data_IF_864292820629
#
_entry.id   IF_864292820629
#
_cell.length_a   1.000
_cell.length_b   1.000
_cell.length_c   1.000
_cell.angle_alpha   90.00
_cell.angle_beta   90.00
_cell.angle_gamma   90.00
#
_symmetry.space_group_name_H-M   'P 1'
#
loop_
_entity.id
_entity.type
_entity.pdbx_description
1 polymer ?
#
# COMPACT_ATOMS: atom_id res chain seq x y z
N UNK A 1 0.79 31.65 -16.30
CA UNK A 1 -0.02 31.29 -14.77
C UNK A 1 0.62 31.36 -14.02
N UNK A 2 2.18 31.12 -14.39
CA UNK A 2 3.38 31.49 -13.13
C UNK A 2 3.09 32.86 -11.84
N UNK A 3 2.74 33.82 -12.71
CA UNK A 3 3.28 35.41 -12.45
C UNK A 3 2.29 35.86 -11.39
N UNK A 4 1.05 35.65 -10.56
CA UNK A 4 0.29 35.87 -9.45
C UNK A 4 0.51 34.81 -8.51
N UNK A 5 0.87 33.35 -8.67
CA UNK A 5 1.29 32.62 -7.46
C UNK A 5 2.28 33.04 -6.88
N UNK A 6 3.79 32.49 -8.00
CA UNK A 6 4.95 33.38 -7.65
C UNK A 6 4.82 34.83 -6.81
N UNK A 7 3.93 35.69 -7.22
CA UNK A 7 3.99 36.90 -6.58
C UNK A 7 3.27 36.66 -5.29
N UNK A 8 2.38 35.92 -5.01
CA UNK A 8 1.99 35.74 -3.72
C UNK A 8 2.65 34.87 -2.84
N UNK A 9 3.52 33.91 -3.31
CA UNK A 9 4.82 33.33 -3.06
C UNK A 9 5.83 34.00 -2.05
N UNK A 10 5.90 34.78 -3.29
CA UNK A 10 7.44 35.73 -2.68
C UNK A 10 6.47 37.04 -1.51
N UNK A 11 5.29 37.36 -1.64
CA UNK A 11 4.16 37.96 -0.47
C UNK A 11 4.81 37.68 1.09
N UNK A 12 4.35 35.79 0.68
CA UNK A 12 4.40 35.37 1.89
C UNK A 12 5.89 35.00 2.44
N UNK A 13 6.72 34.44 1.88
CA UNK A 13 8.05 34.33 2.06
C UNK A 13 8.70 36.40 2.60
N UNK A 14 8.38 37.39 1.80
CA UNK A 14 8.61 38.24 2.80
C UNK A 14 7.91 38.51 4.34
N UNK A 15 6.46 38.21 4.10
CA UNK A 15 5.81 38.79 5.17
C UNK A 15 6.51 37.99 6.65
N UNK A 16 6.69 36.27 6.23
CA UNK A 16 7.67 35.49 7.23
C UNK A 16 8.23 35.92 7.88
N UNK A 17 9.53 36.10 6.93
CA UNK A 17 10.93 36.77 7.08
C UNK A 17 10.35 38.23 7.87
N UNK A 18 10.12 39.00 7.50
CA UNK A 18 9.99 40.26 8.13
C UNK A 18 9.68 39.56 9.61
N UNK A 19 8.00 39.28 10.21
CA UNK A 19 7.44 38.47 11.47
C UNK A 19 8.80 37.38 11.93
N UNK A 20 9.67 36.69 11.54
CA UNK A 20 10.25 36.26 12.15
C UNK A 20 11.72 37.42 12.45
N UNK A 21 12.22 37.87 11.99
CA UNK A 21 13.32 39.37 12.25
C UNK A 21 12.59 39.75 13.17
N UNK A 22 11.14 40.14 13.52
CA UNK A 22 10.45 40.96 14.79
C UNK A 22 10.41 39.89 15.79
N UNK A 23 9.95 38.78 15.80
CA UNK A 23 10.36 38.07 17.03
C UNK A 23 11.88 37.88 17.47
N UNK A 24 12.60 37.12 16.84
CA UNK A 24 14.06 37.78 16.95
C UNK A 24 14.72 38.89 17.70
N UNK A 25 14.18 39.78 17.64
CA UNK A 25 14.49 41.10 17.82
C UNK A 25 13.72 41.22 18.95
N UNK A 26 12.20 41.06 19.57
CA UNK A 26 12.02 41.16 20.87
C UNK A 26 12.49 39.98 21.77
N UNK A 27 12.33 39.19 21.21
CA UNK A 27 13.39 38.03 21.96
C UNK A 27 15.10 38.68 22.58
N UNK A 28 15.72 39.03 21.70
CA UNK A 28 17.15 40.04 22.18
C UNK A 28 17.01 41.12 22.90
N UNK A 29 15.34 41.83 23.23
CA UNK A 29 14.92 43.15 23.98
C UNK A 29 14.88 41.76 25.05
N UNK A 30 14.18 41.02 24.98
CA UNK A 30 14.08 40.12 26.17
C UNK A 30 14.98 39.68 27.16
N UNK A 31 15.99 39.26 26.41
CA UNK A 31 16.95 38.63 26.95
C UNK A 31 17.94 40.29 27.64
N UNK A 32 18.06 40.93 27.04
CA UNK A 32 18.82 42.05 27.60
C UNK A 32 18.18 42.74 28.50
N UNK A 33 16.88 43.11 28.79
CA UNK A 33 15.91 43.48 30.01
C UNK A 33 16.30 42.55 31.04
N UNK A 34 16.18 41.06 30.43
CA UNK A 34 16.22 40.09 31.58
C UNK A 34 17.80 40.61 32.53
N UNK A 35 19.14 40.27 31.33
CA UNK A 35 20.62 40.55 31.99
C UNK A 35 20.36 42.03 32.86
N UNK A 36 19.85 42.80 32.64
CA UNK A 36 19.64 44.46 33.20
C UNK A 36 18.87 44.23 34.36
N UNK A 37 17.26 43.40 34.74
CA UNK A 37 16.83 43.24 35.62
C UNK A 37 17.90 42.50 36.56
N UNK A 38 18.59 41.69 36.41
CA UNK A 38 19.12 40.84 37.58
C UNK A 38 20.56 41.59 38.26
N UNK A 39 20.43 43.03 37.84
CA UNK A 39 21.42 44.33 38.60
C UNK A 39 20.71 44.98 39.44
N UNK A 40 19.45 45.43 39.29
CA UNK A 40 18.26 46.30 39.44
C UNK A 40 17.20 46.03 40.60
N UNK A 41 17.59 44.64 41.47
CA UNK A 41 16.59 43.77 41.76
C UNK A 41 15.14 44.55 42.14
N UNK A 42 14.98 46.06 42.60
CA UNK A 42 14.06 46.77 43.39
C UNK A 42 13.26 47.31 42.45
N UNK A 43 13.56 47.64 40.90
CA UNK A 43 12.68 48.81 40.07
C UNK A 43 11.88 48.38 39.16
N UNK A 44 10.62 48.79 40.26
CA UNK A 44 9.22 48.47 39.48
C UNK A 44 8.91 48.76 38.04
N UNK A 45 9.89 50.11 37.27
CA UNK A 45 9.47 50.16 36.04
C UNK A 45 10.45 48.85 35.66
N UNK A 46 11.46 48.84 35.49
CA UNK A 46 12.43 47.24 34.73
C UNK A 46 11.50 46.17 35.05
N UNK A 47 10.46 46.08 36.02
CA UNK A 47 9.56 44.71 36.26
C UNK A 47 8.75 44.64 35.15
N UNK A 48 7.80 45.96 34.96
CA UNK A 48 7.08 46.50 33.94
C UNK A 48 7.50 46.24 32.53
N UNK A 49 8.60 46.95 31.99
CA UNK A 49 9.05 46.75 31.00
C UNK A 49 9.31 45.30 30.65
N UNK A 50 9.74 44.97 30.98
CA UNK A 50 10.12 43.06 31.07
C UNK A 50 8.68 42.01 30.95
N UNK A 51 7.84 42.58 31.65
CA UNK A 51 6.58 41.85 31.23
C UNK A 51 5.82 42.40 30.15
N UNK A 52 6.03 43.61 29.70
CA UNK A 52 5.39 44.41 28.49
C UNK A 52 5.97 43.13 27.10
N UNK A 53 7.61 43.50 27.29
CA UNK A 53 7.84 42.51 26.38
C UNK A 53 8.02 41.59 26.01
N UNK A 54 7.78 40.11 27.13
CA UNK A 54 7.46 39.15 27.59
C UNK A 54 6.19 38.94 26.65
N UNK A 55 5.11 40.10 27.33
CA UNK A 55 3.53 39.52 26.32
C UNK A 55 3.97 40.16 24.92
N UNK A 56 4.71 40.63 24.27
CA UNK A 56 4.72 41.40 23.20
C UNK A 56 5.25 40.36 22.24
N UNK A 57 6.83 39.35 22.51
CA UNK A 57 7.27 38.83 22.48
C UNK A 57 6.11 37.38 22.29
N UNK A 58 5.44 36.85 23.30
CA UNK A 58 3.93 35.69 22.92
C UNK A 58 3.22 36.67 21.63
N UNK A 59 2.59 37.28 22.15
CA UNK A 59 1.56 37.92 20.49
C UNK A 59 2.38 37.77 19.32
N UNK A 60 3.71 38.27 19.33
CA UNK A 60 4.41 38.31 17.52
C UNK A 60 4.62 36.72 17.36
N UNK A 61 5.34 35.98 18.18
CA UNK A 61 5.51 34.48 18.02
C UNK A 61 4.07 33.44 17.64
N UNK A 62 2.73 33.82 18.61
CA UNK A 62 1.60 33.43 17.95
C UNK A 62 0.94 33.82 16.61
N UNK A 63 1.41 35.03 16.23
CA UNK A 63 1.12 35.71 15.25
C UNK A 63 2.16 35.21 13.97
N UNK A 64 3.42 35.02 13.81
CA UNK A 64 4.33 34.02 13.24
C UNK A 64 3.42 32.88 12.71
N UNK A 65 3.58 31.94 14.25
CA UNK A 65 2.66 30.68 13.60
C UNK A 65 1.41 30.40 13.38
N UNK A 66 0.79 31.71 13.21
CA UNK A 66 -0.55 31.77 12.55
C UNK A 66 0.07 32.04 10.70
N UNK A 67 0.76 32.94 10.86
CA UNK A 67 1.07 33.38 9.18
C UNK A 67 1.84 31.84 8.67
N UNK A 68 2.46 31.32 9.53
CA UNK A 68 2.86 30.17 8.35
C UNK A 68 2.07 28.82 8.24
N UNK A 69 1.07 28.71 9.01
CA UNK A 69 -0.30 27.89 9.08
C UNK A 69 -1.10 28.39 7.92
N UNK A 70 -1.00 29.68 7.79
CA UNK A 70 -1.83 30.17 6.68
C UNK A 70 -0.44 30.40 5.34
N UNK A 71 0.45 30.47 5.08
CA UNK A 71 0.92 29.88 4.26
C UNK A 71 1.25 28.61 3.56
N UNK A 72 1.28 27.68 4.63
CA UNK A 72 1.03 25.87 4.18
C UNK A 72 -0.64 25.78 3.36
N UNK A 73 -1.40 26.37 4.46
CA UNK A 73 -2.46 26.39 3.68
C UNK A 73 -2.87 26.74 2.16
N UNK A 74 -1.91 27.96 1.87
CA UNK A 74 -1.80 28.11 0.99
C UNK A 74 -1.27 27.06 -0.40
N UNK A 75 -0.45 27.42 0.09
CA UNK A 75 0.73 25.96 -0.63
C UNK A 75 -0.22 24.44 -1.25
N UNK A 76 -0.65 24.32 0.21
CA UNK A 76 -1.68 23.03 -0.21
C UNK A 76 -2.42 23.48 -0.99
N UNK A 77 -3.05 24.57 -1.21
CA UNK A 77 -4.30 25.15 -2.21
C UNK A 77 -3.89 25.26 -3.33
N UNK A 78 -2.76 25.50 -3.72
CA UNK A 78 -1.94 25.32 -5.00
C UNK A 78 -1.49 24.65 -5.17
N UNK A 79 -1.44 23.54 -4.81
CA UNK A 79 -0.90 22.42 -4.89
C UNK A 79 0.91 22.44 -4.93
N UNK A 80 1.52 23.51 -4.76
CA UNK A 80 2.67 23.62 -4.43
C UNK A 80 3.77 22.89 -3.38
N UNK A 81 3.32 21.86 -2.82
CA UNK A 81 4.06 21.02 -1.97
C UNK A 81 4.79 21.98 -0.84
N UNK A 82 5.63 21.67 -0.10
CA UNK A 82 6.43 22.19 1.30
C UNK A 82 7.24 23.15 0.25
N UNK A 83 7.52 24.45 0.83
CA UNK A 83 8.69 25.16 0.96
C UNK A 83 9.47 25.51 1.69
N UNK A 84 11.01 24.57 1.78
CA UNK A 84 11.59 24.15 2.75
C UNK A 84 12.27 25.63 3.13
N UNK A 85 12.21 26.37 2.33
CA UNK A 85 13.44 27.88 2.21
C UNK A 85 12.66 27.96 3.63
N UNK A 86 11.50 28.42 3.91
CA UNK A 86 10.47 29.45 4.38
C UNK A 86 9.58 28.87 5.71
N UNK A 87 9.19 27.49 5.45
CA UNK A 87 8.35 26.78 6.62
C UNK A 87 9.25 25.52 6.46
N UNK A 88 8.95 25.63 8.28
CA UNK A 88 9.40 24.09 8.84
C UNK A 88 8.67 23.08 8.06
N UNK A 89 8.84 21.88 8.04
CA UNK A 89 8.61 20.41 7.09
C UNK A 89 7.52 19.89 8.59
N UNK A 90 7.42 19.92 9.57
CA UNK A 90 5.96 20.26 10.91
C UNK A 90 4.95 21.26 10.77
N UNK A 91 5.38 22.39 10.22
CA UNK A 91 4.22 23.25 10.15
C UNK A 91 3.15 22.70 8.94
N UNK A 92 3.68 22.46 7.80
CA UNK A 92 3.09 21.56 6.50
C UNK A 92 2.25 20.84 6.42
N UNK A 93 3.08 20.07 8.02
CA UNK A 93 2.46 18.24 7.79
C UNK A 93 1.72 18.82 9.13
N UNK A 94 1.17 19.67 10.13
CA UNK A 94 0.61 20.12 10.81
C UNK A 94 -0.96 20.15 10.20
N UNK A 95 -0.58 21.40 8.97
CA UNK A 95 -1.98 21.63 8.11
C UNK A 95 -2.43 20.52 7.10
N UNK A 96 -1.49 19.70 6.60
CA UNK A 96 -2.05 18.72 5.98
C UNK A 96 -2.57 17.29 6.48
N UNK A 97 -2.35 17.17 7.64
CA UNK A 97 -2.97 16.31 8.99
C UNK A 97 -3.99 16.89 9.36
N UNK A 98 -4.57 17.62 9.37
CA UNK A 98 -5.52 18.44 10.03
C UNK A 98 -6.47 18.77 9.07
N UNK A 99 -6.76 18.63 7.29
CA UNK A 99 -6.67 18.62 6.18
C UNK A 99 -7.40 16.87 6.22
N UNK A 100 -7.07 16.09 6.45
CA UNK A 100 -6.58 14.69 6.25
C UNK A 100 -7.98 14.47 7.25
N UNK A 101 -7.75 15.02 8.56
CA UNK A 101 -8.71 15.02 9.89
C UNK A 101 -10.08 15.45 9.60
N UNK A 102 -10.73 16.55 8.11
CA UNK A 102 -11.45 17.31 7.99
C UNK A 102 -12.62 16.61 8.32
N UNK A 103 -13.98 17.07 8.48
CA UNK A 103 -15.42 16.85 8.09
C UNK A 103 -15.66 16.61 6.81
N UNK A 104 -14.97 16.91 5.61
CA UNK A 104 -14.78 16.75 4.24
C UNK A 104 -14.06 15.19 4.02
N UNK A 105 -13.58 14.94 4.89
CA UNK A 105 -12.83 13.37 4.66
C UNK A 105 -13.37 12.36 5.76
N UNK A 106 -14.44 12.77 6.51
CA UNK A 106 -15.01 11.74 7.55
C UNK A 106 -16.27 11.16 6.79
N UNK A 107 -15.92 10.47 5.60
CA UNK A 107 -16.89 9.46 5.19
C UNK A 107 -16.20 8.29 4.58
N UNK A 108 -15.30 8.47 5.17
CA UNK A 108 -14.17 6.80 5.12
C UNK A 108 -14.62 6.47 6.48
N UNK A 109 -15.16 5.38 6.46
CA UNK A 109 -15.00 4.68 8.16
C UNK A 109 -13.89 4.20 8.97
N UNK A 110 -12.55 4.48 8.11
CA UNK A 110 -11.39 4.38 8.57
C UNK A 110 -10.50 5.52 9.02
N UNK A 111 -10.36 6.51 9.71
CA UNK A 111 -9.18 7.01 9.60
C UNK A 111 -7.80 6.96 9.42
N UNK A 112 -7.18 7.89 8.59
CA UNK A 112 -5.99 7.74 7.81
C UNK A 112 -4.08 6.97 8.71
N UNK A 113 -4.76 7.35 9.70
CA UNK A 113 -3.94 6.82 10.75
C UNK A 113 -4.42 5.39 11.59
N UNK A 114 -5.21 5.04 11.18
CA UNK A 114 -5.94 3.59 11.78
C UNK A 114 -5.61 2.42 11.06
N UNK A 115 -5.01 2.59 10.12
CA UNK A 115 -4.49 1.44 8.65
C UNK A 115 -2.76 1.21 9.31
N UNK A 116 -2.59 -0.15 8.71
CA UNK A 116 -1.84 -0.49 8.59
C UNK A 116 -0.52 0.07 8.08
N UNK A 117 -0.65 0.63 7.04
CA UNK A 117 0.09 1.55 5.89
C UNK A 117 -0.16 3.28 6.76
N UNK A 118 0.85 3.81 6.67
CA UNK A 118 1.16 4.94 7.78
C UNK A 118 0.95 5.92 7.16
N UNK A 119 1.14 7.09 8.09
CA UNK A 119 0.87 8.73 7.44
C UNK A 119 1.94 9.19 6.09
N UNK A 120 3.10 8.63 6.51
CA UNK A 120 3.78 9.47 5.67
C UNK A 120 3.60 9.11 4.14
N UNK A 121 3.08 7.41 3.79
CA UNK A 121 3.22 6.89 2.88
C UNK A 121 2.31 7.37 1.81
N UNK A 122 1.11 7.99 2.87
CA UNK A 122 -0.05 8.96 2.00
C UNK A 122 0.73 10.28 1.98
N UNK A 123 1.02 10.94 2.67
CA UNK A 123 1.40 12.04 2.80
C UNK A 123 2.23 12.23 1.36
N UNK A 124 3.24 11.30 1.10
CA UNK A 124 4.42 11.43 -0.13
C UNK A 124 3.12 11.32 -1.03
N UNK A 125 2.17 10.49 -1.60
CA UNK A 125 1.03 9.98 -2.56
C UNK A 125 0.38 11.02 -2.66
N UNK A 126 0.12 12.03 -1.73
CA UNK A 126 -1.08 13.44 -2.07
C UNK A 126 0.06 14.62 -2.54
N UNK A 127 1.43 14.63 -2.23
CA UNK A 127 1.98 15.54 -2.78
C UNK A 127 2.77 14.99 -4.23
N UNK A 128 2.49 13.66 -4.31
CA UNK A 128 3.56 13.26 -5.79
C UNK A 128 2.75 13.73 -6.77
N UNK A 129 2.10 14.49 -7.00
CA UNK A 129 1.30 15.57 -8.39
C UNK A 129 1.08 14.33 -9.19
N UNK A 130 0.12 13.15 -8.48
CA UNK A 130 -0.51 11.94 -9.58
C UNK A 130 -1.35 12.26 -10.49
N UNK A 131 -1.01 11.74 -12.17
CA UNK A 131 -1.77 12.03 -13.54
C UNK A 131 -3.31 11.77 -12.98
N UNK A 132 -4.53 12.72 -12.70
CA UNK A 132 -5.47 12.16 -13.31
C UNK A 132 -6.43 12.62 -13.76
N UNK A 133 -5.89 13.41 -14.85
CA UNK A 133 -6.66 13.58 -16.02
C UNK A 133 -6.95 12.52 -17.06
N UNK A 134 -6.29 11.46 -16.94
CA UNK A 134 -6.22 10.08 -17.99
C UNK A 134 -7.04 9.67 -17.18
N UNK A 135 -7.74 9.26 -15.69
CA UNK A 135 -8.84 8.50 -15.37
C UNK A 135 -10.13 9.34 -15.44
N UNK A 136 -10.11 10.51 -15.81
CA UNK A 136 -11.47 11.29 -15.49
C UNK A 136 -11.52 11.41 -17.26
N UNK A 137 -10.64 10.92 -18.28
CA UNK A 137 -11.18 10.78 -19.76
C UNK A 137 -11.80 9.18 -19.43
N UNK A 138 -10.96 8.13 -18.91
CA UNK A 138 -11.50 7.02 -18.75
C UNK A 138 -12.90 7.02 -18.08
N UNK A 139 -13.09 7.92 -16.96
CA UNK A 139 -14.40 7.89 -17.10
C UNK A 139 -15.73 8.30 -17.72
N UNK A 140 -15.43 9.23 -19.20
CA UNK A 140 -15.84 9.72 -19.78
C UNK A 140 -16.37 8.57 -20.91
N UNK A 141 -15.14 7.98 -21.17
CA UNK A 141 -15.31 7.12 -22.51
C UNK A 141 -16.07 5.66 -21.42
N UNK A 142 -15.98 5.23 -20.40
CA UNK A 142 -16.97 4.53 -20.13
C UNK A 142 -18.55 4.68 -20.25
N UNK A 143 -18.82 5.90 -20.02
CA UNK A 143 -20.28 6.38 -20.04
C UNK A 143 -20.60 6.64 -21.61
N UNK A 144 -19.89 6.94 -22.00
CA UNK A 144 -20.08 6.72 -23.79
C UNK A 144 -20.55 5.55 -24.37
N UNK A 145 -19.64 4.81 -23.79
CA UNK A 145 -20.37 3.03 -24.20
C UNK A 145 -21.46 2.81 -23.22
N UNK A 146 -22.43 3.29 -24.24
CA UNK A 146 -23.39 2.47 -23.70
C UNK A 146 -24.04 1.21 -23.63
N UNK A 147 -22.82 0.01 -24.41
CA UNK A 147 -23.09 -0.87 -24.50
C UNK A 147 -21.49 -2.02 -24.32
N UNK A 148 -21.75 -3.41 -22.97
CA UNK A 148 -20.91 -4.93 -23.16
C UNK A 148 -19.47 -4.68 -23.84
N UNK A 149 -18.93 -4.29 -22.61
CA UNK A 149 -17.53 -4.64 -22.65
C UNK A 149 -16.88 -3.75 -21.26
N UNK A 150 -17.46 -4.97 -19.91
CA UNK A 150 -16.60 -4.74 -18.82
C UNK A 150 -15.89 -6.13 -19.12
N UNK A 151 -14.28 -6.07 -20.01
CA UNK A 151 -13.78 -6.88 -20.33
C UNK A 151 -13.15 -7.16 -18.81
N UNK A 152 -13.63 -8.71 -18.78
CA UNK A 152 -13.37 -9.46 -16.77
C UNK A 152 -11.44 -9.65 -17.28
N UNK A 153 -11.16 -8.84 -18.11
CA UNK A 153 -9.49 -9.50 -17.82
C UNK A 153 -8.97 -8.16 -17.47
N UNK A 154 -8.33 -8.14 -16.54
CA UNK A 154 -7.99 -6.99 -15.61
C UNK A 154 -6.74 -6.22 -16.05
N UNK A 155 -7.22 -5.64 -17.26
CA UNK A 155 -6.74 -5.04 -18.10
C UNK A 155 -7.20 -3.79 -18.47
N UNK A 156 -7.74 -2.94 -17.65
CA UNK A 156 -8.31 -1.25 -17.57
C UNK A 156 -7.24 -0.69 -17.82
N UNK A 157 -6.97 -0.05 -18.47
CA UNK A 157 -6.28 1.16 -18.27
C UNK A 157 -6.48 2.22 -17.00
N UNK A 158 -7.53 2.52 -16.46
CA UNK A 158 -7.61 2.89 -14.81
C UNK A 158 -7.52 1.54 -13.98
N UNK A 159 -7.33 0.44 -13.96
CA UNK A 159 -6.70 -0.94 -12.91
C UNK A 159 -4.69 -0.60 -12.81
N UNK A 160 -4.42 -0.16 -14.18
CA UNK A 160 -3.23 -0.30 -15.04
C UNK A 160 -2.56 0.99 -14.02
N UNK A 161 -3.19 2.20 -14.25
CA UNK A 161 -3.00 3.60 -13.65
C UNK A 161 -3.26 3.77 -11.66
N UNK A 162 -4.48 2.72 -11.04
CA UNK A 162 -4.44 2.27 -9.63
C UNK A 162 -3.53 1.80 -9.19
N UNK A 163 -2.66 0.43 -9.85
CA UNK A 163 -1.54 -0.31 -9.58
C UNK A 163 -0.26 0.57 -9.44
N UNK A 164 -0.02 1.37 -10.71
CA UNK A 164 0.71 2.11 -10.43
C UNK A 164 1.15 3.35 -9.41
N UNK A 165 0.07 3.64 -8.71
CA UNK A 165 -0.78 4.39 -7.63
C UNK A 165 -0.38 3.48 -6.28
N UNK A 166 -0.93 2.57 -6.28
CA UNK A 166 -0.50 1.62 -5.25
C UNK A 166 0.98 1.15 -5.18
N UNK A 167 1.70 1.42 -6.19
CA UNK A 167 3.19 0.59 -6.19
C UNK A 167 3.97 2.01 -5.37
N UNK A 168 3.32 3.31 -4.93
CA UNK A 168 4.27 4.07 -4.45
C UNK A 168 4.36 4.00 -2.86
N UNK A 169 2.89 3.25 -2.49
CA UNK A 169 3.56 2.26 -1.31
C UNK A 169 4.18 1.10 -0.85
N UNK A 170 4.98 1.08 -1.55
CA UNK A 170 6.20 0.01 -1.42
C UNK A 170 7.18 0.38 -0.55
N UNK A 171 7.30 1.33 -0.53
CA UNK A 171 7.88 1.73 0.78
C UNK A 171 8.01 1.58 2.02
N UNK A 172 6.68 1.68 2.23
CA UNK A 172 5.44 2.04 3.19
C UNK A 172 6.23 0.31 4.41
N UNK A 173 6.80 0.28 5.29
CA UNK A 173 7.30 -1.10 6.34
C UNK A 173 6.44 -1.97 6.67
N UNK A 174 4.77 -1.89 6.43
CA UNK A 174 4.28 -2.97 6.70
C UNK A 174 3.97 -3.44 5.15
N UNK A 175 3.74 -2.74 4.03
CA UNK A 175 4.04 -3.03 2.80
C UNK A 175 5.23 -4.11 2.39
N UNK A 176 6.14 -3.62 2.71
CA UNK A 176 7.82 -3.67 2.45
C UNK A 176 7.64 -5.46 3.13
N UNK A 177 7.45 -5.39 4.40
CA UNK A 177 7.93 -6.78 4.93
C UNK A 177 6.40 -7.88 4.28
N UNK A 178 5.17 -7.40 4.28
CA UNK A 178 3.84 -7.89 3.72
C UNK A 178 4.79 -8.97 2.11
N UNK A 179 5.23 -8.14 1.44
CA UNK A 179 5.37 -8.60 0.05
C UNK A 179 6.85 -9.33 0.46
N UNK A 180 8.00 -9.01 1.06
CA UNK A 180 9.11 -9.62 1.42
C UNK A 180 8.16 -11.40 1.82
N UNK A 181 7.42 -11.46 2.60
CA UNK A 181 7.23 -12.58 3.56
C UNK A 181 6.38 -13.35 1.88
N UNK A 182 5.68 -12.97 1.70
CA UNK A 182 4.82 -13.30 0.73
C UNK A 182 5.68 -13.69 -0.82
N UNK A 183 7.22 -12.82 -1.04
CA UNK A 183 8.15 -13.21 -1.64
C UNK A 183 9.12 -14.75 -1.15
N UNK A 184 8.81 -14.65 0.39
CA UNK A 184 9.97 -15.65 0.86
C UNK A 184 8.50 -17.06 0.72
N UNK A 185 7.43 -17.51 1.17
CA UNK A 185 6.66 -18.06 0.52
C UNK A 185 6.27 -18.94 -0.69
N UNK A 186 6.49 -17.87 -1.71
CA UNK A 186 6.46 -17.67 -2.56
C UNK A 186 7.99 -18.94 -3.31
N UNK A 187 9.03 -18.55 -2.90
CA UNK A 187 10.14 -19.22 -2.82
C UNK A 187 10.12 -20.40 -2.43
N UNK A 188 10.38 -20.34 -1.61
CA UNK A 188 9.64 -21.45 -0.80
C UNK A 188 8.45 -23.09 -1.54
N UNK A 189 7.75 -22.51 -1.96
CA UNK A 189 6.25 -23.00 -2.51
C UNK A 189 7.55 -23.88 -4.27
N UNK A 190 7.84 -22.88 -4.80
CA UNK A 190 8.60 -23.39 -6.08
C UNK A 190 9.81 -23.97 -5.78
N UNK A 191 10.81 -23.84 -4.48
CA UNK A 191 11.51 -24.97 -4.31
C UNK A 191 10.83 -26.25 -3.76
N UNK A 192 9.62 -26.03 -2.89
CA UNK A 192 9.44 -27.53 -2.65
C UNK A 192 8.44 -28.57 -4.07
N UNK A 193 8.17 -27.39 -4.97
CA UNK A 193 7.79 -27.95 -6.32
C UNK A 193 8.39 -28.96 -7.19
N UNK A 194 10.20 -28.09 -7.54
CA UNK A 194 10.80 -29.00 -7.76
C UNK A 194 11.61 -30.00 -6.96
N UNK A 195 11.62 -29.93 -5.68
CA UNK A 195 11.63 -31.07 -4.79
C UNK A 195 10.66 -32.04 -5.36
N UNK A 196 9.38 -32.11 -4.80
CA UNK A 196 8.10 -32.92 -5.61
C UNK A 196 8.55 -33.59 -7.36
N UNK A 197 9.17 -32.91 -7.97
CA UNK A 197 8.95 -33.50 -8.90
C UNK A 197 10.45 -34.03 -9.04
N UNK A 198 11.56 -33.45 -8.60
CA UNK A 198 12.73 -34.41 -8.55
C UNK A 198 12.86 -35.93 -7.98
N UNK A 199 11.85 -35.91 -6.85
CA UNK A 199 11.22 -36.82 -5.96
C UNK A 199 10.71 -37.96 -6.72
N UNK A 200 9.23 -37.43 -7.28
CA UNK A 200 8.88 -38.34 -8.27
C UNK A 200 9.54 -39.10 -9.49
N UNK A 201 10.04 -38.18 -9.72
CA UNK A 201 11.15 -39.20 -11.25
C UNK A 201 12.28 -39.78 -10.44
N UNK A 202 12.71 -39.47 -9.15
CA UNK A 202 13.40 -40.15 -8.31
C UNK A 202 13.04 -41.80 -8.13
N UNK A 203 11.89 -41.75 -7.74
CA UNK A 203 10.92 -42.95 -7.10
C UNK A 203 10.76 -43.97 -9.04
N UNK A 204 9.94 -42.64 -9.78
CA UNK A 204 10.05 -43.03 -11.18
C UNK A 204 11.02 -44.04 -11.77
N UNK A 205 12.50 -43.76 -11.78
CA UNK A 205 13.47 -44.51 -11.97
C UNK A 205 14.29 -45.22 -11.07
N UNK A 206 14.17 -45.48 -9.78
CA UNK A 206 14.13 -46.50 -9.08
C UNK A 206 13.42 -47.62 -8.82
N UNK A 207 12.22 -47.54 -9.57
CA UNK A 207 11.04 -48.48 -9.57
C UNK A 207 11.38 -49.35 -10.99
N UNK A 208 11.58 -48.60 -11.86
CA UNK A 208 11.70 -48.91 -13.50
C UNK A 208 12.96 -49.63 -13.07
N UNK A 209 14.31 -49.29 -12.70
CA UNK A 209 15.19 -50.03 -12.50
C UNK A 209 15.16 -51.63 -11.54
N UNK A 210 14.33 -51.08 -10.56
CA UNK A 210 13.73 -52.62 -9.76
C UNK A 210 12.47 -53.74 -10.64
N UNK A 211 11.79 -52.94 -11.38
CA UNK A 211 10.95 -53.73 -12.09
C UNK A 211 11.04 -54.13 -14.07
N UNK A 212 12.03 -53.96 -14.26
CA UNK A 212 12.49 -54.15 -15.58
C UNK A 212 11.18 -53.54 -17.01
N UNK A 213 10.96 -52.18 -16.63
CA UNK A 213 10.54 -52.28 -17.80
C UNK A 213 10.29 -50.58 -17.55
N UNK A 214 9.72 -49.32 -18.79
CA UNK A 214 9.57 -48.01 -18.73
C UNK A 214 8.49 -47.71 -19.59
N UNK A 215 7.78 -46.99 -18.59
CA UNK A 215 6.16 -46.40 -19.07
C UNK A 215 6.09 -45.02 -18.23
N UNK A 216 5.29 -44.35 -18.74
CA UNK A 216 5.01 -42.90 -18.35
C UNK A 216 3.78 -43.40 -16.68
N UNK A 217 3.91 -42.14 -15.87
CA UNK A 217 3.53 -42.39 -14.84
C UNK A 217 2.07 -41.21 -14.95
N UNK A 218 1.03 -41.90 -14.78
CA UNK A 218 -0.49 -41.05 -14.93
C UNK A 218 -1.40 -41.26 -13.61
N UNK A 219 -2.30 -40.67 -13.04
CA UNK A 219 -3.17 -40.88 -11.78
C UNK A 219 -4.41 -41.53 -12.55
N UNK A 220 -4.74 -42.75 -11.68
CA UNK A 220 -5.50 -43.48 -12.78
C UNK A 220 -6.57 -43.85 -10.76
N UNK A 221 -7.89 -43.77 -11.15
CA UNK A 221 -8.89 -44.09 -10.10
C UNK A 221 -9.45 -45.53 -10.03
N UNK A 222 -9.06 -46.76 -9.38
CA UNK A 222 -9.22 -47.49 -9.28
C UNK A 222 -10.44 -47.85 -7.78
N UNK A 223 -11.49 -48.11 -8.31
CA UNK A 223 -12.97 -48.04 -7.24
C UNK A 223 -12.81 -46.89 -6.75
N UNK A 224 -13.14 -46.77 -5.69
CA UNK A 224 -12.81 -45.13 -4.85
C UNK A 224 -12.04 -44.93 -4.95
N UNK A 225 -10.54 -45.06 -4.79
CA UNK A 225 -9.09 -45.03 -4.54
C UNK A 225 -8.70 -44.47 -6.04
N UNK A 226 -7.63 -43.39 -5.83
CA UNK A 226 -6.86 -42.94 -7.14
C UNK A 226 -5.45 -43.32 -6.23
N UNK A 227 -5.00 -43.57 -7.39
CA UNK A 227 -3.38 -44.18 -7.17
C UNK A 227 -2.63 -43.87 -8.56
N UNK A 228 -1.29 -43.47 -8.18
CA UNK A 228 -0.02 -43.37 -9.45
C UNK A 228 -0.28 -44.36 -9.90
N UNK A 229 -0.38 -44.71 -11.09
CA UNK A 229 -0.28 -46.04 -12.04
C UNK A 229 0.10 -45.02 -13.06
N UNK A 230 1.38 -46.47 -13.62
CA UNK A 230 1.22 -46.27 -14.90
C UNK A 230 0.61 -46.73 -16.49
N UNK A 231 0.64 -46.69 -17.02
CA UNK A 231 -0.46 -46.82 -18.65
C UNK A 231 -0.56 -48.43 -18.50
N UNK A 232 0.84 -49.28 -18.66
CA UNK A 232 0.46 -50.40 -18.77
C UNK A 232 1.60 -51.52 -18.19
N UNK A 233 2.39 -51.58 -17.23
CA UNK A 233 3.07 -52.39 -16.37
C UNK A 233 3.83 -51.80 -14.85
N UNK A 234 2.72 -50.93 -13.94
CA UNK A 234 2.77 -50.54 -12.34
C UNK A 234 2.10 -51.07 -11.32
N UNK A 235 2.67 -52.48 -10.81
CA UNK A 235 2.33 -52.89 -9.75
C UNK A 235 2.27 -51.75 -8.56
N UNK A 236 1.79 -51.51 -7.86
CA UNK A 236 1.44 -50.20 -6.54
C UNK A 236 2.76 -49.95 -6.05
N UNK A 237 3.02 -48.74 -6.25
CA UNK A 237 4.14 -48.15 -6.12
C UNK A 237 4.12 -48.05 -4.58
N UNK A 238 3.19 -47.59 -3.76
CA UNK A 238 3.60 -47.13 -2.43
C UNK A 238 3.77 -48.75 -1.76
N UNK A 239 3.06 -49.91 -2.01
CA UNK A 239 3.59 -51.09 -1.14
C UNK A 239 4.95 -51.25 -1.67
N UNK A 240 6.14 -50.88 -2.83
CA UNK A 240 6.88 -50.96 -3.04
C UNK A 240 7.93 -50.27 -2.50
N UNK A 241 7.65 -48.88 -2.37
CA UNK A 241 8.71 -47.60 -1.96
C UNK A 241 7.83 -46.85 -0.65
N UNK A 242 7.34 -47.83 0.49
CA UNK A 242 6.76 -46.81 1.04
C UNK A 242 7.05 -45.44 1.81
N UNK A 243 8.31 -45.46 2.63
CA UNK A 243 8.61 -44.31 2.48
C UNK A 243 9.08 -43.21 1.77
N UNK A 244 9.16 -43.49 0.33
CA UNK A 244 9.29 -42.44 -0.70
C UNK A 244 8.22 -42.39 -0.98
N UNK A 245 7.32 -43.03 -0.79
CA UNK A 245 6.04 -42.69 -0.99
C UNK A 245 4.90 -41.95 -0.11
N UNK A 246 5.21 -41.85 1.43
CA UNK A 246 4.83 -40.67 2.43
C UNK A 246 6.22 -39.68 2.23
N UNK A 247 6.98 -39.57 1.93
CA UNK A 247 8.21 -38.37 1.54
C UNK A 247 7.05 -37.28 0.26
N UNK A 248 6.56 -37.91 -0.59
CA UNK A 248 6.02 -37.73 -1.59
C UNK A 248 4.42 -37.00 -0.87
N UNK A 249 3.71 -37.40 -0.26
CA UNK A 249 2.81 -37.03 0.85
C UNK A 249 2.96 -35.82 1.50
N UNK A 250 4.18 -36.11 2.50
CA UNK A 250 4.84 -35.07 2.98
C UNK A 250 5.03 -33.64 2.47
N UNK A 251 5.96 -33.54 0.88
CA UNK A 251 6.36 -32.76 0.41
C UNK A 251 4.45 -31.86 -0.44
N UNK A 252 3.55 -32.91 -0.51
CA UNK A 252 2.51 -32.11 -1.47
C UNK A 252 2.03 -32.11 -0.51
N UNK A 253 1.52 -32.01 0.94
CA UNK A 253 1.16 -30.94 1.98
C UNK A 253 2.01 -30.48 2.07
N UNK A 254 3.12 -29.49 2.74
CA UNK A 254 3.33 -28.61 2.42
C UNK A 254 3.61 -27.37 1.22
N UNK A 255 3.88 -28.21 -0.03
CA UNK A 255 3.24 -27.65 -1.13
C UNK A 255 1.36 -26.53 -0.97
N UNK A 256 0.38 -27.28 -0.83
CA UNK A 256 -0.83 -27.22 -0.51
C UNK A 256 -0.78 -25.93 0.59
N UNK A 257 0.31 -26.18 1.69
CA UNK A 257 0.08 -25.70 2.74
C UNK A 257 1.02 -24.09 1.98
N UNK A 258 1.82 -24.29 1.79
CA UNK A 258 2.55 -22.75 1.20
C UNK A 258 1.51 -22.33 0.40
N UNK A 259 0.49 -23.00 -0.58
CA UNK A 259 -0.19 -22.21 -1.64
C UNK A 259 -1.29 -21.95 -0.90
N UNK A 260 -1.68 -21.43 0.44
CA UNK A 260 -2.83 -21.32 1.15
C UNK A 260 -2.39 -20.05 1.86
N UNK A 261 -1.09 -20.79 2.35
CA UNK A 261 -0.42 -19.24 2.84
C UNK A 261 -0.02 -17.69 2.00
N UNK A 262 0.31 -18.20 0.75
CA UNK A 262 0.76 -17.33 0.00
C UNK A 262 -1.07 -16.57 -0.20
N UNK A 263 -1.75 -17.73 -0.93
CA UNK A 263 -3.64 -16.83 -1.29
C UNK A 263 -3.63 -15.84 0.26
N UNK A 264 -3.66 -16.46 1.43
CA UNK A 264 -4.04 -15.70 2.56
C UNK A 264 -3.28 -14.20 2.84
N UNK A 265 -1.90 -14.56 2.66
CA UNK A 265 -1.37 -13.75 2.34
C UNK A 265 -1.73 -12.23 1.42
N UNK A 266 -1.27 -12.50 -0.04
CA UNK A 266 -2.07 -11.99 -1.15
C UNK A 266 -3.59 -11.13 -0.52
N UNK A 267 -4.29 -11.93 -0.33
CA UNK A 267 -5.80 -11.15 -0.34
C UNK A 267 -5.91 -10.04 1.24
N UNK A 268 -4.69 -10.86 2.22
CA UNK A 268 -5.12 -10.11 3.00
C UNK A 268 -4.29 -8.44 2.85
N UNK A 269 -3.11 -8.40 2.02
CA UNK A 269 -2.30 -7.40 1.50
C UNK A 269 -3.30 -6.76 0.75
N UNK A 270 -3.34 -7.20 -0.25
CA UNK A 270 -4.50 -6.85 -1.43
C UNK A 270 -5.93 -5.93 -0.82
N UNK A 271 -6.16 -6.26 0.21
CA UNK A 271 -7.09 -6.28 0.88
C UNK A 271 -6.95 -4.54 1.39
N UNK A 272 -5.91 -4.67 2.25
CA UNK A 272 -5.26 -3.22 2.71
C UNK A 272 -5.34 -2.25 1.50
N UNK A 273 -4.60 -2.88 0.80
CA UNK A 273 -4.19 -1.53 -0.38
C UNK A 273 -5.52 -1.09 -0.88
N UNK A 274 -6.56 -2.11 -0.93
CA UNK A 274 -7.98 -1.25 -1.37
C UNK A 274 -8.27 -0.28 -0.30
N UNK A 275 -8.24 -0.94 0.92
CA UNK A 275 -8.92 -0.11 1.79
C UNK A 275 -8.09 1.59 2.05
N UNK A 276 -6.62 1.78 1.84
CA UNK A 276 -5.65 2.32 1.70
C UNK A 276 -6.25 3.33 0.73
N UNK A 277 -6.05 2.50 -0.60
CA UNK A 277 -6.72 3.45 -1.96
C UNK A 277 -7.66 4.22 -1.87
N UNK A 278 -8.57 3.71 -1.51
CA UNK A 278 -10.26 4.20 -1.38
C UNK A 278 -10.57 5.22 -0.16
N UNK A 279 -9.65 5.40 0.79
CA UNK A 279 -9.08 6.27 1.79
C UNK A 279 -8.27 7.78 0.92
N UNK A 280 -7.32 6.98 0.75
CA UNK A 280 -6.41 7.80 -0.48
C UNK A 280 -6.96 8.97 -1.47
N UNK A 281 -7.76 7.68 -2.01
CA UNK A 281 -8.50 8.68 -3.75
C UNK A 281 -9.95 9.69 -2.98
N UNK A 282 -10.25 9.65 -2.01
CA UNK A 282 -11.53 10.23 -1.69
C UNK A 282 -10.37 11.82 -1.03
N UNK A 283 -9.63 11.65 -0.22
CA UNK A 283 -8.52 12.62 0.28
C UNK A 283 -8.18 13.36 -0.85
N UNK A 284 -7.48 12.71 -2.14
CA UNK A 284 -6.48 13.70 -2.86
C UNK A 284 -7.86 14.15 -3.90
N UNK A 285 -8.97 13.40 -4.53
CA UNK A 285 -10.04 14.28 -5.34
C UNK A 285 -10.51 15.07 -4.22
N UNK A 286 -10.58 15.36 -2.88
CA UNK A 286 -11.31 16.81 -1.97
C UNK A 286 -10.08 17.70 -2.22
N UNK A 287 -8.99 17.34 -1.93
CA UNK A 287 -7.75 18.21 -2.44
C UNK A 287 -7.84 18.76 -3.68
N UNK A 288 -7.57 18.21 -4.24
CA UNK A 288 -8.10 18.75 -6.12
C UNK A 288 -8.88 19.92 -5.84
N UNK A 289 -10.36 19.48 -5.48
CA UNK A 289 -11.20 19.93 -5.49
C UNK A 289 -11.04 21.35 -4.88
N UNK A 290 -10.46 21.95 -3.76
CA UNK A 290 -10.15 22.90 -3.12
C UNK A 290 -9.05 23.45 -3.97
N UNK A 291 -8.56 23.33 -4.70
CA UNK A 291 -6.92 23.64 -5.92
C UNK A 291 -7.68 25.09 -5.99
N UNK A 292 -7.21 25.68 -7.03
CA UNK A 292 -7.78 26.74 -7.63
C UNK A 292 -8.17 26.09 -9.08
N UNK A 293 -8.91 27.04 -10.01
CA UNK A 293 -9.77 26.76 -10.74
C UNK A 293 -8.79 26.87 -12.13
N UNK A 294 -7.86 27.15 -12.13
CA UNK A 294 -6.61 26.95 -12.94
C UNK A 294 -5.78 25.80 -12.82
N UNK A 295 -5.30 25.65 -11.88
CA UNK A 295 -4.80 24.35 -11.28
C UNK A 295 -5.82 22.73 -11.54
N UNK A 296 -6.84 22.94 -11.69
CA UNK A 296 -7.53 22.12 -11.90
C UNK A 296 -7.81 21.87 -13.50
N UNK A 297 -7.60 23.02 -14.38
CA UNK A 297 -7.81 23.13 -15.70
C UNK A 297 -6.28 22.17 -16.11
N UNK A 298 -5.01 23.19 -15.34
CA UNK A 298 -3.72 21.99 -15.77
C UNK A 298 -3.89 21.05 -15.70
N UNK A 299 -4.84 20.31 -14.63
CA UNK A 299 -4.59 18.54 -14.34
C UNK A 299 -5.50 18.23 -15.62
N UNK A 300 -6.58 19.06 -16.37
CA UNK A 300 -7.96 18.39 -17.01
C UNK A 300 -9.04 17.88 -16.42
N UNK A 301 -9.01 18.57 -15.31
CA UNK A 301 -10.34 18.58 -14.31
C UNK A 301 -11.03 19.78 -14.68
N UNK A 302 -10.82 20.35 -15.94
CA UNK A 302 -11.48 21.42 -15.80
C UNK A 302 -13.70 21.64 -16.17
N UNK A 303 -14.21 21.89 -15.55
CA UNK A 303 -15.93 21.60 -15.94
C UNK A 303 -16.16 19.74 -15.35
N UNK A 304 -15.36 18.97 -14.63
CA UNK A 304 -15.86 17.09 -14.45
C UNK A 304 -16.16 17.50 -13.08
N UNK A 305 -16.98 16.88 -12.96
CA UNK A 305 -17.57 16.28 -11.71
C UNK A 305 -16.89 15.57 -10.63
N UNK A 306 -15.76 16.01 -9.62
CA UNK A 306 -14.90 15.27 -8.74
C UNK A 306 -15.75 14.29 -8.04
N UNK A 307 -17.14 14.13 -7.62
CA UNK A 307 -17.87 13.45 -6.99
C UNK A 307 -18.43 12.50 -7.87
N UNK A 308 -18.25 12.42 -8.99
CA UNK A 308 -18.57 11.38 -9.88
C UNK A 308 -17.41 10.48 -10.44
N UNK A 309 -16.10 11.49 -10.59
CA UNK A 309 -14.78 10.42 -10.68
C UNK A 309 -14.39 10.13 -9.60
N UNK A 310 -15.15 10.02 -8.55
CA UNK A 310 -14.36 9.68 -6.86
C UNK A 310 -15.39 8.66 -6.58
N UNK A 311 -16.84 8.11 -7.47
CA UNK A 311 -17.52 7.19 -7.41
C UNK A 311 -16.91 6.16 -8.21
N UNK A 312 -16.81 6.57 -9.60
CA UNK A 312 -16.06 5.27 -10.30
C UNK A 312 -14.38 5.09 -9.90
N UNK A 313 -14.02 5.40 -9.50
CA UNK A 313 -12.29 5.55 -8.66
C UNK A 313 -12.20 4.03 -8.29
N UNK A 314 -13.53 4.91 -6.99
CA UNK A 314 -13.93 3.82 -5.74
C UNK A 314 -14.35 2.22 -6.02
N UNK A 315 -15.48 2.16 -7.00
CA UNK A 315 -15.62 1.03 -8.15
C UNK A 315 -14.96 0.11 -8.44
N UNK A 316 -13.95 0.87 -8.88
CA UNK A 316 -12.68 0.04 -10.17
C UNK A 316 -11.81 -0.14 -8.97
N UNK A 317 -11.48 0.63 -7.72
CA UNK A 317 -10.51 -0.14 -6.79
C UNK A 317 -10.95 -1.11 -6.03
N UNK A 318 -12.22 -1.05 -5.79
CA UNK A 318 -12.85 -2.65 -5.43
C UNK A 318 -12.78 -4.17 -6.29
N UNK A 319 -12.72 -3.57 -7.54
CA UNK A 319 -12.30 -4.81 -8.75
C UNK A 319 -10.71 -5.10 -8.70
N UNK A 320 -9.93 -4.19 -8.74
CA UNK A 320 -8.59 -4.38 -8.42
C UNK A 320 -7.80 -5.19 -8.01
N UNK A 321 -6.74 -6.09 -8.69
CA UNK A 321 -6.15 -6.85 -7.77
C UNK A 321 -4.43 -5.80 -8.05
N UNK A 322 -4.09 -5.71 -7.37
CA UNK A 322 -3.07 -4.50 -6.86
C UNK A 322 -1.68 -5.26 -6.99
N UNK A 323 -1.27 -6.83 -6.89
CA UNK A 323 -0.52 -7.40 -6.75
C UNK A 323 -0.15 -8.28 -8.29
N UNK A 324 -1.32 -8.30 -9.17
CA UNK A 324 -0.83 -8.75 -10.55
C UNK A 324 0.35 -8.21 -11.13
N UNK A 325 0.92 -8.57 -12.01
CA UNK A 325 1.44 -8.80 -12.79
C UNK A 325 1.90 -7.13 -14.17
N UNK A 326 2.33 -6.38 -13.93
CA UNK A 326 2.55 -4.75 -14.11
C UNK A 326 1.86 -4.01 -13.50
N UNK A 327 1.87 -4.20 -12.00
CA UNK A 327 1.62 -3.59 -11.21
C UNK A 327 2.76 -2.21 -10.54
N UNK A 328 3.44 -2.28 -11.24
CA UNK A 328 4.82 -1.11 -10.79
C UNK A 328 5.33 -1.42 -9.30
N UNK A 329 5.50 -2.80 -9.69
CA UNK A 329 6.66 -3.05 -8.07
C UNK A 329 6.50 -4.15 -7.06
N UNK A 330 4.43 -3.98 -7.13
CA UNK A 330 4.36 -4.65 -5.55
C UNK A 330 3.96 -6.08 -6.38
N UNK A 331 4.53 -6.65 -7.27
CA UNK A 331 4.05 -8.52 -7.86
C UNK A 331 4.06 -9.40 -7.04
N UNK A 332 3.22 -10.09 -6.65
CA UNK A 332 3.60 -11.16 -6.28
C UNK A 332 3.33 -12.20 -7.16
N UNK A 333 3.68 -13.29 -6.83
CA UNK A 333 3.69 -14.33 -7.91
C UNK A 333 1.95 -15.24 -7.56
N UNK A 334 1.39 -15.25 -8.82
CA UNK A 334 0.06 -15.92 -8.46
C UNK A 334 0.58 -17.52 -8.65
N UNK A 335 1.05 -18.03 -8.01
CA UNK A 335 1.05 -19.53 -7.74
C UNK A 335 -0.16 -20.73 -7.85
N UNK A 336 -0.08 -21.83 -8.81
CA UNK A 336 -0.86 -22.43 -9.30
C UNK A 336 -0.20 -23.70 -9.13
N UNK A 337 -0.65 -24.82 -8.09
CA UNK A 337 0.13 -26.46 -8.41
C UNK A 337 -0.46 -26.54 -9.88
N UNK A 338 1.02 -27.41 -10.59
CA UNK A 338 0.63 -27.63 -12.12
C UNK A 338 -1.02 -28.65 -11.91
N UNK A 339 -1.19 -28.78 -12.80
CA UNK A 339 -2.69 -30.14 -13.18
C UNK A 339 -1.87 -31.77 -12.59
N UNK A 340 -0.76 -31.92 -13.36
CA UNK A 340 -0.43 -32.80 -12.87
C UNK A 340 0.36 -33.38 -11.40
N UNK A 341 0.85 -32.33 -10.31
CA UNK A 341 0.96 -32.35 -9.12
C UNK A 341 -0.77 -32.11 -8.44
N UNK A 342 -1.52 -31.54 -8.64
CA UNK A 342 -2.93 -31.26 -8.01
C UNK A 342 -3.35 -32.81 -8.39
N UNK A 343 -3.34 -34.00 -9.78
CA UNK A 343 -3.94 -35.01 -9.37
C UNK A 343 -3.32 -36.10 -8.31
N UNK A 344 -2.16 -35.56 -7.57
CA UNK A 344 -1.51 -36.52 -6.48
C UNK A 344 -2.85 -36.21 -5.08
N UNK A 345 -3.14 -34.85 -5.04
CA UNK A 345 -4.19 -34.96 -4.34
C UNK A 345 -5.46 -35.93 -3.53
N UNK A 346 -5.96 -36.95 -5.05
CA UNK A 346 -6.87 -37.69 -4.96
C UNK A 346 -5.87 -39.00 -4.35
N UNK A 347 -5.15 -39.13 -4.35
CA UNK A 347 -4.29 -40.45 -4.15
C UNK A 347 -4.67 -41.14 -2.66
N UNK A 348 -4.37 -42.34 -2.47
CA UNK A 348 -4.85 -42.92 -0.99
C UNK A 348 -3.20 -42.17 0.16
N UNK A 349 -1.81 -42.15 -0.54
CA UNK A 349 -0.79 -41.82 0.37
C UNK A 349 -1.24 -40.29 0.63
N UNK A 350 -1.58 -39.21 -0.19
CA UNK A 350 -1.95 -38.23 -0.04
C UNK A 350 -3.13 -37.97 1.53
N UNK A 351 -4.04 -38.86 1.35
CA UNK A 351 -5.45 -39.22 2.03
C UNK A 351 -4.79 -39.15 3.27
N UNK A 352 -4.17 -40.72 3.79
CA UNK A 352 -3.88 -41.48 4.55
C UNK A 352 -2.43 -40.21 5.71
N UNK A 353 -2.32 -39.53 4.72
CA UNK A 353 -1.34 -39.00 5.14
C UNK A 353 -1.92 -37.29 5.80
N UNK A 354 -3.32 -36.86 5.19
CA UNK A 354 -4.18 -35.90 6.14
C UNK A 354 -4.72 -36.26 7.06
N UNK A 355 -5.20 -37.49 6.74
CA UNK A 355 -5.98 -38.35 8.13
C UNK A 355 -5.00 -38.32 9.67
N UNK A 356 -3.42 -38.85 8.90
CA UNK A 356 -2.35 -38.57 10.02
C UNK A 356 -2.23 -37.29 10.42
N UNK A 357 -1.92 -36.13 9.68
CA UNK A 357 -1.81 -34.87 10.17
C UNK A 357 -2.87 -34.19 10.72
N UNK A 358 -4.29 -34.35 10.81
CA UNK A 358 -5.52 -33.96 11.33
C UNK A 358 -5.55 -34.83 12.76
N UNK A 359 -5.17 -36.15 12.64
CA UNK A 359 -5.17 -36.80 14.04
C UNK A 359 -4.13 -36.31 15.27
N UNK A 360 -3.53 -35.24 14.78
CA UNK A 360 -1.93 -34.53 15.38
C UNK A 360 -1.94 -32.98 15.52
N UNK A 361 -2.85 -32.41 15.21
CA UNK A 361 -3.10 -31.07 15.35
C UNK A 361 -4.51 -31.15 16.47
N UNK A 362 -4.24 -31.49 17.74
CA UNK A 362 -5.34 -30.71 18.38
C UNK A 362 -6.30 -30.10 18.29
N UNK A 363 -7.70 -30.21 18.49
CA UNK A 363 -8.71 -29.16 18.53
C UNK A 363 -7.98 -27.80 19.14
N UNK A 364 -7.39 -26.96 18.84
CA UNK A 364 -7.55 -25.49 19.00
C UNK A 364 -8.70 -24.87 18.73
N UNK A 365 -9.57 -24.83 19.79
CA UNK A 365 -10.75 -24.15 20.42
C UNK A 365 -11.04 -23.24 20.62
#
# INVERSE_FOLDING_TARGET
>A
MDQHVTDSVHDFRRRIDEQHRDVSRLQATVVELETQGMSAADDRRALTSLRRARADLTRAGAEAKELDRIYARFLLREGLGNDPDTLDDDVFDEELQAFCNSPASRRWTRGMHDGPIGFDTCRQMLLADLPVAELAENERAMRKSTGVARVLDGASDTHAILRQWASLARSDAHVAQATTEATAIAGQHNSLQEEFHQSLDSLRVDYEIKQHGADGLSFHTDGQRTVLRAENDWGNVADTFPERARTLGELFHELRKASRELKFAREALNQELRTFLCGFVTLYLTLLGRQSKERRRQMGLSGQGLRRLMGYLLDEIENVDFLLVGGGGLEVPQLRIPAEVAAFARTAVCREHQEAVAADEPDVV
#
